data_IF_762860903042
#
_entry.id   IF_762860903042
#
_cell.length_a   1.000
_cell.length_b   1.000
_cell.length_c   1.000
_cell.angle_alpha   90.00
_cell.angle_beta   90.00
_cell.angle_gamma   90.00
#
_symmetry.space_group_name_H-M   'P 1'
#
loop_
_entity.id
_entity.type
_entity.pdbx_description
1 polymer ?
#
# COMPACT_ATOMS: atom_id res chain seq x y z
N UNK A 1 -0.81 16.18 29.66
CA UNK A 1 -0.60 14.77 30.68
C UNK A 1 -1.48 13.72 30.20
N UNK A 2 -0.40 13.06 30.16
CA UNK A 2 -0.76 11.53 29.47
C UNK A 2 -0.88 10.32 31.18
N UNK A 3 -1.95 9.38 31.03
CA UNK A 3 -1.88 8.71 32.41
C UNK A 3 -1.79 7.25 31.83
N UNK A 4 -1.52 6.11 32.23
CA UNK A 4 -1.59 4.58 31.95
C UNK A 4 -2.16 4.26 33.04
N UNK A 5 -2.97 3.09 32.57
CA UNK A 5 -3.78 2.18 33.63
C UNK A 5 -2.81 1.18 34.03
N UNK A 6 -2.82 0.61 34.89
CA UNK A 6 -2.16 -0.44 35.58
C UNK A 6 -2.69 -1.61 35.17
N UNK A 7 -2.43 -2.77 34.89
CA UNK A 7 -3.06 -4.00 34.45
C UNK A 7 -4.42 -3.65 33.95
N UNK A 8 -4.48 -3.38 33.06
CA UNK A 8 -5.30 -2.84 32.09
C UNK A 8 -6.46 -4.19 32.04
N UNK A 9 -6.25 -4.88 30.93
CA UNK A 9 -6.56 -6.43 30.55
C UNK A 9 -7.11 -6.99 31.65
N UNK A 10 -6.10 -7.48 32.76
CA UNK A 10 -6.00 -8.51 33.86
C UNK A 10 -7.29 -7.55 35.03
N UNK A 11 -7.57 -6.05 34.59
CA UNK A 11 -8.77 -5.86 35.24
C UNK A 11 -10.43 -6.19 34.92
N UNK A 12 -10.19 -6.86 33.33
CA UNK A 12 -11.41 -6.98 33.02
C UNK A 12 -11.55 -8.57 33.11
N UNK A 13 -12.34 -8.61 34.60
CA UNK A 13 -12.31 -10.26 34.97
C UNK A 13 -13.52 -11.01 34.25
N UNK A 14 -14.24 -12.19 34.73
CA UNK A 14 -14.88 -12.90 34.35
C UNK A 14 -16.36 -12.60 34.43
N UNK A 15 -16.58 -11.76 35.72
CA UNK A 15 -17.91 -11.55 36.19
C UNK A 15 -17.70 -9.99 36.04
N UNK A 16 -17.04 -9.32 35.85
CA UNK A 16 -17.32 -8.02 35.34
C UNK A 16 -17.70 -7.70 33.95
N UNK A 17 -16.92 -8.48 32.78
CA UNK A 17 -17.51 -9.05 31.33
C UNK A 17 -19.12 -9.75 31.54
N UNK A 18 -19.14 -10.60 32.31
CA UNK A 18 -21.07 -11.19 32.45
C UNK A 18 -21.71 -10.23 33.04
N UNK A 19 -21.38 -9.56 34.06
CA UNK A 19 -22.15 -8.61 34.38
C UNK A 19 -21.99 -7.38 33.16
N UNK A 20 -21.38 -6.62 32.98
CA UNK A 20 -21.64 -5.64 31.46
C UNK A 20 -22.74 -6.35 30.62
N UNK A 21 -22.64 -7.52 29.96
CA UNK A 21 -23.57 -7.96 28.92
C UNK A 21 -24.98 -8.80 29.78
N UNK A 22 -25.13 -8.58 30.58
CA UNK A 22 -26.39 -8.73 31.51
C UNK A 22 -27.07 -7.36 31.67
N UNK A 23 -26.26 -6.59 32.45
CA UNK A 23 -27.08 -5.16 32.84
C UNK A 23 -26.82 -3.71 31.96
N UNK A 24 -26.18 -4.02 30.67
CA UNK A 24 -25.72 -2.81 29.91
C UNK A 24 -27.44 -2.74 29.00
N UNK A 25 -28.10 -1.70 29.50
CA UNK A 25 -29.29 -1.57 28.35
C UNK A 25 -29.62 -1.92 27.01
N UNK A 26 -28.18 -1.45 26.39
CA UNK A 26 -28.25 -1.56 24.84
C UNK A 26 -28.08 -3.25 24.69
N UNK A 27 -27.70 -4.07 25.32
CA UNK A 27 -27.22 -5.60 25.40
C UNK A 27 -28.36 -7.06 26.01
N UNK A 28 -28.83 -5.88 27.61
CA UNK A 28 -29.52 -6.64 27.86
C UNK A 28 -29.87 -8.33 27.89
N UNK A 29 -28.36 -8.82 27.70
CA UNK A 29 -28.57 -10.59 27.13
C UNK A 29 -28.87 -11.44 28.70
N UNK A 30 -29.10 -12.46 27.94
CA UNK A 30 -29.86 -13.59 29.05
C UNK A 30 -28.48 -14.11 29.40
N UNK A 31 -28.97 -14.45 30.81
CA UNK A 31 -27.77 -14.71 31.97
C UNK A 31 -26.82 -16.36 31.21
N UNK A 32 -27.08 -17.04 30.33
CA UNK A 32 -26.43 -17.97 29.60
C UNK A 32 -25.93 -17.61 28.52
N UNK A 33 -25.82 -16.57 27.93
CA UNK A 33 -25.73 -15.92 26.68
C UNK A 33 -24.10 -15.14 27.30
N UNK A 34 -24.55 -14.21 28.22
CA UNK A 34 -23.62 -13.60 28.96
C UNK A 34 -22.53 -14.44 29.41
N UNK A 35 -22.79 -15.68 29.76
CA UNK A 35 -21.79 -16.67 30.31
C UNK A 35 -21.25 -17.22 29.62
N UNK A 36 -22.00 -17.52 28.27
CA UNK A 36 -20.54 -18.16 27.62
C UNK A 36 -19.91 -16.96 27.06
N UNK A 37 -20.59 -16.13 26.09
CA UNK A 37 -19.79 -14.51 25.63
C UNK A 37 -18.83 -15.02 26.81
N UNK A 38 -18.62 -14.54 28.02
CA UNK A 38 -17.77 -14.04 29.19
C UNK A 38 -16.80 -15.67 29.26
N UNK A 39 -17.36 -16.81 29.16
CA UNK A 39 -16.18 -17.67 29.27
C UNK A 39 -15.39 -17.99 27.52
N UNK A 40 -15.66 -17.72 26.84
CA UNK A 40 -15.22 -17.37 25.52
C UNK A 40 -14.03 -16.49 25.27
N UNK A 41 -14.14 -14.98 25.72
CA UNK A 41 -13.69 -14.04 25.90
C UNK A 41 -12.31 -14.15 26.99
N UNK A 42 -12.81 -14.92 28.27
CA UNK A 42 -12.13 -14.58 29.51
C UNK A 42 -11.28 -15.57 29.34
N UNK A 43 -9.65 -15.68 29.33
CA UNK A 43 -9.03 -16.83 30.00
C UNK A 43 -8.18 -16.58 31.62
N UNK A 44 -8.07 -17.41 32.51
CA UNK A 44 -7.33 -17.32 33.65
C UNK A 44 -8.12 -16.43 34.17
N UNK A 45 -9.18 -15.98 34.54
CA UNK A 45 -10.10 -14.84 35.02
C UNK A 45 -9.58 -12.98 34.61
N UNK A 46 -9.23 -13.22 33.19
CA UNK A 46 -8.96 -12.66 32.62
C UNK A 46 -9.18 -11.96 31.15
N UNK A 47 -9.05 -11.03 30.63
CA UNK A 47 -9.37 -10.39 28.99
C UNK A 47 -7.86 -10.79 28.79
N UNK A 48 -7.45 -12.01 27.74
CA UNK A 48 -6.04 -12.32 27.19
C UNK A 48 -5.79 -11.30 26.12
N UNK A 49 -4.41 -10.60 26.42
CA UNK A 49 -3.89 -10.18 25.48
C UNK A 49 -3.43 -10.80 24.04
N UNK A 50 -3.86 -9.70 22.53
CA UNK A 50 -3.98 -10.64 21.17
C UNK A 50 -5.44 -11.40 21.20
N UNK A 51 -6.40 -11.88 21.90
CA UNK A 51 -7.83 -11.98 21.62
C UNK A 51 -8.29 -10.90 20.76
N UNK A 52 -8.70 -11.37 19.69
CA UNK A 52 -9.41 -10.50 19.12
C UNK A 52 -10.92 -9.94 19.40
N UNK A 53 -11.26 -10.38 20.78
CA UNK A 53 -12.64 -10.45 21.35
C UNK A 53 -11.61 -8.94 22.47
N UNK A 54 -11.15 -9.41 22.85
CA UNK A 54 -10.70 -8.51 24.44
C UNK A 54 -11.13 -6.57 23.85
N UNK A 55 -10.29 -6.32 22.61
CA UNK A 55 -10.23 -5.01 22.92
C UNK A 55 -11.81 -3.84 22.03
N UNK A 56 -12.45 -4.92 21.95
CA UNK A 56 -13.87 -4.90 21.66
C UNK A 56 -14.20 -4.64 23.03
N UNK A 57 -14.14 -6.04 23.86
CA UNK A 57 -14.62 -5.85 24.94
C UNK A 57 -14.56 -4.54 25.99
N UNK A 58 -13.43 -4.20 26.09
CA UNK A 58 -12.45 -3.39 27.50
C UNK A 58 -13.15 -1.93 26.52
N UNK A 59 -13.45 -1.38 24.94
CA UNK A 59 -13.72 -0.51 25.13
C UNK A 59 -15.18 -0.31 25.19
N UNK A 60 -16.08 -1.57 25.56
CA UNK A 60 -17.18 -1.28 25.63
C UNK A 60 -17.49 -0.97 27.57
N UNK A 61 -16.81 -1.56 27.98
CA UNK A 61 -16.66 -1.69 29.80
C UNK A 61 -15.95 -0.54 30.22
N UNK A 62 -15.26 0.42 29.24
CA UNK A 62 -14.83 1.45 29.81
C UNK A 62 -15.98 2.32 29.40
N UNK A 63 -16.36 2.34 28.14
CA UNK A 63 -17.69 3.86 28.07
C UNK A 63 -18.13 4.37 29.32
N UNK A 64 -18.65 3.82 30.46
CA UNK A 64 -19.29 4.64 31.63
C UNK A 64 -18.19 5.76 31.91
N UNK A 65 -16.57 4.82 32.16
CA UNK A 65 -15.90 5.98 32.22
C UNK A 65 -15.08 7.22 31.95
N UNK A 66 -15.43 6.80 30.21
CA UNK A 66 -15.51 7.89 28.45
C UNK A 66 -16.33 8.92 29.34
N UNK A 67 -17.66 8.47 29.19
CA UNK A 67 -18.53 9.68 29.51
C UNK A 67 -18.62 10.40 30.87
N UNK A 68 -17.65 9.98 31.82
CA UNK A 68 -17.33 10.61 33.16
C UNK A 68 -16.30 11.38 33.29
N UNK A 69 -15.09 10.92 32.65
CA UNK A 69 -13.53 11.60 32.20
C UNK A 69 -13.72 12.72 30.84
N UNK A 70 -14.57 12.45 29.84
CA UNK A 70 -14.53 13.29 29.20
C UNK A 70 -15.57 14.54 29.58
N UNK A 71 -16.41 14.37 30.69
CA UNK A 71 -17.40 15.41 31.43
C UNK A 71 -16.65 16.51 32.34
N UNK A 72 -15.42 15.54 32.66
CA UNK A 72 -14.71 16.59 33.74
C UNK A 72 -13.79 17.44 32.63
N UNK A 73 -13.32 16.42 31.94
CA UNK A 73 -12.49 17.57 30.73
C UNK A 73 -12.76 18.45 30.58
N UNK A 74 -14.53 18.22 29.56
CA UNK A 74 -15.12 19.55 29.42
C UNK A 74 -15.51 20.34 30.31
N UNK A 75 -15.57 20.28 31.59
CA UNK A 75 -16.16 21.12 32.68
C UNK A 75 -15.13 22.10 32.93
N UNK A 76 -13.86 21.44 33.51
CA UNK A 76 -12.66 22.16 33.11
C UNK A 76 -11.48 22.59 31.93
N UNK A 77 -12.24 23.03 31.34
CA UNK A 77 -11.65 23.35 29.92
C UNK A 77 -10.35 22.59 29.11
N UNK A 78 -10.48 21.27 29.35
CA UNK A 78 -9.51 20.10 29.12
C UNK A 78 -10.20 19.33 28.09
N UNK A 79 -9.81 18.94 27.35
CA UNK A 79 -10.01 17.34 25.86
C UNK A 79 -9.15 16.54 26.95
N UNK A 80 -10.09 15.40 26.34
CA UNK A 80 -10.01 13.91 26.84
C UNK A 80 -10.19 13.41 25.72
N UNK A 81 -8.81 12.17 25.79
CA UNK A 81 -8.54 11.03 24.57
C UNK A 81 -8.24 9.66 25.40
N UNK A 82 -8.80 8.77 24.92
CA UNK A 82 -7.74 7.29 25.19
C UNK A 82 -8.14 6.76 24.30
N UNK A 83 -6.90 5.96 24.28
CA UNK A 83 -6.37 4.75 23.40
C UNK A 83 -6.24 3.12 24.19
N UNK A 84 -7.00 2.44 23.88
CA UNK A 84 -6.92 1.33 25.03
C UNK A 84 -6.51 1.82 26.99
N UNK A 85 -5.54 1.90 27.19
CA UNK A 85 -4.98 2.45 28.68
C UNK A 85 -4.41 3.43 28.83
N UNK A 86 -3.88 3.75 28.05
CA UNK A 86 -3.06 5.28 27.77
C UNK A 86 -4.47 6.18 27.40
N UNK A 87 -4.60 6.96 28.54
CA UNK A 87 -5.32 7.98 28.83
C UNK A 87 -4.45 9.70 28.83
N UNK A 88 -4.87 10.49 27.55
CA UNK A 88 -4.23 12.08 27.31
C UNK A 88 -5.19 12.87 27.91
N UNK A 89 -4.88 14.29 29.06
CA UNK A 89 -5.87 15.09 28.91
C UNK A 89 -5.00 16.23 28.31
N UNK A 90 -5.58 17.20 27.60
CA UNK A 90 -4.80 18.25 27.05
C UNK A 90 -5.26 19.67 27.19
N UNK A 91 -4.40 20.47 27.48
CA UNK A 91 -5.65 21.99 27.87
C UNK A 91 -5.29 22.98 26.90
N UNK A 92 -5.71 24.43 26.75
CA UNK A 92 -4.57 25.37 26.20
C UNK A 92 -4.46 26.90 26.80
N UNK A 93 -4.84 26.13 28.19
CA UNK A 93 -4.10 27.08 29.38
C UNK A 93 -3.07 26.44 30.04
N UNK A 94 -2.18 27.70 29.99
CA UNK A 94 -0.85 27.88 30.71
C UNK A 94 -0.55 26.55 31.98
N UNK A 95 -1.59 26.54 32.65
CA UNK A 95 -1.17 26.07 33.92
C UNK A 95 -2.74 24.84 33.71
N UNK A 96 -2.48 23.24 34.01
CA UNK A 96 -3.61 22.69 33.83
C UNK A 96 -4.39 22.59 35.22
N UNK A 97 -5.86 22.73 35.16
CA UNK A 97 -6.63 22.61 36.10
C UNK A 97 -6.10 21.92 37.23
N UNK A 98 -6.33 22.13 38.36
CA UNK A 98 -6.38 21.63 40.14
C UNK A 98 -6.99 20.17 39.97
N UNK A 99 -8.23 20.30 39.04
CA UNK A 99 -9.28 19.30 39.81
C UNK A 99 -9.06 18.01 38.81
N UNK A 100 -8.01 18.17 37.58
CA UNK A 100 -7.53 17.42 36.90
C UNK A 100 -6.24 16.86 37.30
N UNK A 101 -5.19 17.59 37.71
CA UNK A 101 -3.74 17.64 37.77
C UNK A 101 -2.82 18.49 39.24
N UNK A 102 -2.35 17.91 39.85
CA UNK A 102 -1.79 18.58 40.87
C UNK A 102 -0.59 18.58 41.06
N UNK A 103 0.65 19.95 41.07
CA UNK A 103 1.80 19.71 41.44
C UNK A 103 2.04 20.09 42.37
N UNK A 104 3.27 19.47 43.49
CA UNK A 104 3.37 19.41 44.30
C UNK A 104 5.03 19.47 44.40
N UNK A 105 5.48 19.63 44.77
CA UNK A 105 7.28 20.14 44.68
C UNK A 105 7.99 19.78 43.30
N UNK A 106 7.30 20.74 42.37
CA UNK A 106 7.63 20.57 41.20
C UNK A 106 7.33 19.17 40.42
N UNK A 107 6.51 18.16 40.82
CA UNK A 107 5.92 16.88 40.49
C UNK A 107 4.67 16.70 39.95
N UNK A 108 4.34 16.24 38.96
CA UNK A 108 3.33 16.48 38.83
C UNK A 108 2.23 15.48 38.93
N UNK A 109 1.28 15.19 39.74
CA UNK A 109 0.02 14.39 39.63
C UNK A 109 -1.28 14.01 39.26
N UNK A 110 -1.98 13.00 38.82
CA UNK A 110 -3.19 13.01 38.62
C UNK A 110 -3.89 13.60 40.20
N UNK A 111 -5.27 14.65 39.92
CA UNK A 111 -5.80 14.69 40.93
C UNK A 111 -6.08 13.77 41.75
N UNK A 112 -6.45 13.98 43.28
CA UNK A 112 -7.53 13.14 43.86
C UNK A 112 -8.69 12.55 43.25
N UNK A 113 -9.15 13.68 42.53
CA UNK A 113 -10.45 14.00 42.12
C UNK A 113 -10.30 12.47 40.96
N UNK A 114 -9.39 13.15 40.06
CA UNK A 114 -9.36 12.15 38.60
C UNK A 114 -9.23 10.82 38.81
N UNK A 115 -8.45 10.93 39.89
CA UNK A 115 -8.00 9.39 40.25
C UNK A 115 -9.15 8.37 40.93
N UNK A 116 -10.12 9.32 42.09
CA UNK A 116 -10.97 8.52 42.56
C UNK A 116 -12.08 8.02 41.29
N UNK A 117 -12.21 8.82 40.18
CA UNK A 117 -13.06 8.60 39.19
C UNK A 117 -12.78 7.44 38.57
N UNK A 118 -11.43 7.09 38.09
CA UNK A 118 -10.69 5.96 37.56
C UNK A 118 -10.65 4.69 38.38
N UNK A 119 -10.51 4.94 39.81
CA UNK A 119 -10.61 3.76 40.93
C UNK A 119 -11.76 3.63 40.91
N UNK A 120 -13.50 4.22 41.04
CA UNK A 120 -14.54 3.81 40.68
C UNK A 120 -14.84 3.37 39.79
N UNK A 121 -13.78 2.77 38.45
CA UNK A 121 -14.59 2.58 37.28
C UNK A 121 -13.51 0.87 37.46
N UNK A 122 -12.93 0.93 38.48
CA UNK A 122 -12.28 -0.61 38.60
C UNK A 122 -11.18 -0.47 38.06
N UNK A 123 -10.26 0.36 38.01
CA UNK A 123 -9.05 0.67 37.33
C UNK A 123 -7.99 1.64 38.39
N UNK A 124 -6.63 1.42 38.48
CA UNK A 124 -5.63 2.14 39.04
C UNK A 124 -4.78 2.84 38.08
N UNK A 125 -4.01 3.70 38.73
CA UNK A 125 -3.49 4.75 37.91
C UNK A 125 -2.00 4.12 37.89
N UNK A 126 -0.94 4.42 36.53
CA UNK A 126 0.17 3.73 37.22
C UNK A 126 0.91 5.41 36.91
N UNK A 127 1.05 5.62 38.21
CA UNK A 127 2.15 6.89 38.25
C UNK A 127 3.11 7.08 38.00
N UNK A 128 3.99 5.72 38.04
CA UNK A 128 5.34 5.26 37.69
C UNK A 128 5.47 6.03 36.05
N UNK A 129 4.28 6.14 35.04
CA UNK A 129 4.25 6.12 33.56
C UNK A 129 3.24 7.16 33.43
N UNK A 130 2.79 8.13 34.16
CA UNK A 130 2.17 9.19 33.80
C UNK A 130 3.17 10.14 33.83
N UNK A 131 2.66 10.89 32.38
CA UNK A 131 3.84 12.36 32.68
C UNK A 131 2.62 13.29 32.03
N UNK A 132 3.77 14.90 32.38
CA UNK A 132 3.43 15.81 31.75
C UNK A 132 4.45 16.29 30.63
N UNK A 133 4.05 16.98 29.51
CA UNK A 133 4.34 17.61 28.29
C UNK A 133 4.02 18.61 27.90
N UNK A 134 5.13 19.48 28.00
CA UNK A 134 4.78 21.20 27.46
C UNK A 134 4.92 21.49 26.52
N UNK A 135 4.21 22.40 25.92
CA UNK A 135 4.05 22.77 24.35
C UNK A 135 5.23 23.16 23.83
N UNK A 136 6.52 23.97 24.65
CA UNK A 136 7.78 23.99 23.86
C UNK A 136 9.10 22.75 23.90
N UNK A 137 8.27 21.75 24.92
CA UNK A 137 8.72 20.17 24.79
C UNK A 137 8.24 19.14 23.75
N UNK A 138 8.58 18.43 23.25
CA UNK A 138 8.37 17.28 21.80
C UNK A 138 7.41 16.61 22.77
N UNK A 139 6.32 16.95 22.17
CA UNK A 139 4.47 15.76 23.05
C UNK A 139 4.07 14.81 21.95
N UNK A 140 4.39 13.46 22.77
CA UNK A 140 4.53 12.23 22.37
C UNK A 140 3.19 11.51 23.01
N UNK A 141 2.09 11.21 22.20
CA UNK A 141 1.06 10.67 22.41
C UNK A 141 0.84 9.69 21.49
N UNK A 142 0.64 8.64 22.14
CA UNK A 142 0.53 6.56 21.27
C UNK A 142 1.17 6.59 20.29
N UNK A 143 2.43 7.33 20.56
CA UNK A 143 3.91 7.07 19.07
C UNK A 143 3.48 8.40 18.85
N UNK A 144 2.93 9.02 18.15
CA UNK A 144 2.09 10.34 17.82
C UNK A 144 3.17 11.52 18.42
N UNK A 145 3.57 12.33 17.40
CA UNK A 145 4.23 13.89 18.22
C UNK A 145 2.84 14.36 17.36
N UNK A 146 2.30 15.82 18.86
CA UNK A 146 1.11 16.45 18.00
C UNK A 146 1.13 17.82 18.69
N UNK A 147 2.65 18.06 19.07
CA UNK A 147 2.57 19.69 18.87
C UNK A 147 1.77 20.80 18.17
N UNK A 148 2.14 20.64 16.76
CA UNK A 148 1.74 21.36 15.84
C UNK A 148 0.81 20.77 14.53
N UNK A 149 1.33 19.75 14.33
CA UNK A 149 0.43 18.31 13.63
C UNK A 149 1.16 17.49 14.06
N UNK A 150 0.44 15.81 13.26
CA UNK A 150 0.62 14.84 13.71
C UNK A 150 1.84 14.61 12.91
N UNK A 151 3.12 14.30 13.84
CA UNK A 151 4.31 13.74 13.42
C UNK A 151 4.64 12.35 13.66
N UNK A 152 5.85 12.28 13.06
CA UNK A 152 6.59 10.92 14.19
C UNK A 152 7.81 10.82 14.36
N UNK A 153 7.85 10.23 15.82
CA UNK A 153 9.50 10.11 16.24
C UNK A 153 10.47 10.22 14.99
N UNK A 154 11.64 11.13 15.66
CA UNK A 154 12.44 11.49 14.51
C UNK A 154 13.45 10.50 14.58
N UNK A 155 13.67 9.35 15.37
CA UNK A 155 14.35 8.01 15.68
C UNK A 155 13.77 7.46 14.99
N UNK A 156 12.63 7.13 14.72
CA UNK A 156 11.63 6.18 14.37
C UNK A 156 11.93 5.85 12.97
N UNK A 157 12.21 7.68 12.47
CA UNK A 157 12.71 7.80 10.72
C UNK A 157 13.87 7.37 10.22
N UNK A 158 14.72 7.92 11.26
CA UNK A 158 15.94 7.94 10.76
C UNK A 158 16.45 6.28 11.03
N UNK A 159 15.92 5.93 11.65
CA UNK A 159 16.16 4.21 12.05
C UNK A 159 15.83 3.60 10.52
N UNK A 160 14.21 3.55 10.48
CA UNK A 160 13.80 3.33 9.07
C UNK A 160 14.46 4.12 7.74
N UNK A 161 14.98 4.68 7.50
CA UNK A 161 16.00 5.31 6.37
C UNK A 161 17.27 4.62 6.50
N UNK A 162 18.03 4.45 7.71
CA UNK A 162 19.14 3.48 7.55
C UNK A 162 18.62 2.05 7.19
N UNK A 163 17.36 1.33 7.91
CA UNK A 163 17.21 -0.10 7.33
C UNK A 163 17.31 -0.15 5.81
N UNK A 164 16.90 0.91 5.15
CA UNK A 164 16.46 1.28 4.14
C UNK A 164 17.56 1.24 3.18
N UNK A 165 18.06 2.02 3.71
CA UNK A 165 19.92 2.12 3.17
C UNK A 165 20.54 1.07 3.34
N UNK A 166 20.85 0.29 4.15
CA UNK A 166 21.39 -1.32 4.40
C UNK A 166 20.66 -2.32 2.95
N UNK A 167 19.57 -2.37 3.38
CA UNK A 167 18.45 -3.08 2.15
C UNK A 167 18.89 -3.14 0.79
N UNK A 168 19.70 -1.31 0.71
CA UNK A 168 19.55 -0.90 -0.53
C UNK A 168 21.40 -1.33 -1.18
N UNK A 169 21.94 -1.41 -0.46
CA UNK A 169 23.50 -1.51 -0.35
C UNK A 169 23.72 -2.92 -0.96
N UNK A 170 23.06 -3.91 0.40
CA UNK A 170 23.41 -5.35 0.85
C UNK A 170 22.71 -6.11 0.03
N UNK A 171 21.00 -6.01 0.08
CA UNK A 171 20.30 -6.66 0.01
C UNK A 171 19.40 -7.52 1.12
N UNK A 172 19.96 -6.53 2.20
CA UNK A 172 19.34 -7.05 3.61
C UNK A 172 19.48 -6.13 4.69
N UNK A 173 19.04 -6.15 5.36
CA UNK A 173 19.10 -5.62 7.05
C UNK A 173 18.62 -5.89 8.39
N UNK A 174 19.59 -5.43 9.35
CA UNK A 174 19.23 -6.06 10.44
C UNK A 174 18.33 -4.94 11.67
N UNK A 175 17.39 -5.71 12.29
CA UNK A 175 17.09 -5.15 13.34
C UNK A 175 17.26 -5.76 14.91
N UNK A 176 16.98 -5.14 15.41
CA UNK A 176 17.15 -5.35 17.18
C UNK A 176 15.75 -5.69 17.82
N UNK A 177 15.74 -7.04 17.97
CA UNK A 177 14.26 -7.41 18.99
C UNK A 177 14.63 -8.25 20.30
N UNK A 178 14.21 -7.73 21.30
CA UNK A 178 14.68 -8.00 22.49
C UNK A 178 16.07 -8.18 22.90
N UNK A 179 17.62 -6.98 22.42
CA UNK A 179 18.83 -7.32 22.53
C UNK A 179 19.91 -8.27 21.52
N UNK A 180 18.74 -8.54 20.33
CA UNK A 180 19.30 -9.61 19.92
C UNK A 180 19.08 -9.24 17.91
N UNK A 181 20.33 -9.31 17.25
CA UNK A 181 19.88 -8.65 15.67
C UNK A 181 19.33 -9.91 15.15
N UNK A 182 18.47 -9.47 14.55
CA UNK A 182 17.72 -10.44 13.64
C UNK A 182 17.92 -9.72 12.18
N UNK A 183 17.38 -10.46 11.34
CA UNK A 183 17.45 -10.12 9.83
C UNK A 183 15.81 -9.51 9.74
N UNK A 184 15.50 -8.47 8.74
CA UNK A 184 14.75 -7.79 8.91
C UNK A 184 13.56 -8.38 7.45
N UNK A 185 12.61 -7.86 7.23
CA UNK A 185 12.24 -8.28 5.96
C UNK A 185 11.43 -7.37 5.02
N UNK A 186 11.20 -7.62 3.84
CA UNK A 186 10.68 -6.26 3.30
C UNK A 186 9.46 -5.97 3.38
N UNK A 187 8.48 -6.90 3.89
CA UNK A 187 7.24 -6.22 4.42
C UNK A 187 7.23 -5.61 5.57
N UNK A 188 7.96 -6.14 6.46
CA UNK A 188 8.12 -5.25 7.74
C UNK A 188 8.42 -3.80 7.56
N UNK A 189 9.76 -3.84 6.63
CA UNK A 189 10.20 -2.17 6.25
C UNK A 189 8.81 -1.36 5.82
N UNK A 190 7.98 -2.17 4.57
CA UNK A 190 7.17 -1.84 4.03
C UNK A 190 6.34 -1.09 5.21
N UNK A 191 5.62 -1.79 6.20
CA UNK A 191 4.90 -1.14 6.50
C UNK A 191 5.27 -0.05 7.69
N UNK A 192 6.43 -0.17 8.21
CA UNK A 192 6.79 1.13 8.78
C UNK A 192 6.89 2.41 7.75
N UNK A 193 7.14 2.25 6.67
CA UNK A 193 7.10 3.40 5.31
C UNK A 193 5.41 3.73 5.24
N UNK A 194 4.45 2.56 5.14
CA UNK A 194 3.03 3.01 5.02
C UNK A 194 2.48 3.63 5.96
N UNK A 195 3.21 2.89 7.19
CA UNK A 195 3.33 4.08 8.79
C UNK A 195 3.36 5.51 8.40
N UNK A 196 4.99 5.61 8.18
CA UNK A 196 4.87 7.09 7.33
C UNK A 196 4.29 8.02 6.70
N UNK A 197 4.04 7.14 5.75
CA UNK A 197 3.18 7.50 4.23
C UNK A 197 1.98 8.05 4.85
N UNK A 198 1.22 7.43 5.77
CA UNK A 198 -0.29 7.58 6.31
C UNK A 198 -0.37 8.63 6.72
N UNK A 199 0.38 8.97 7.83
CA UNK A 199 1.02 10.07 8.54
C UNK A 199 0.81 11.22 7.07
N UNK A 200 1.92 11.16 6.76
CA UNK A 200 2.35 12.33 5.75
C UNK A 200 0.73 12.79 5.17
N UNK A 201 0.26 11.85 4.11
CA UNK A 201 -0.71 11.79 3.67
C UNK A 201 -1.87 12.58 4.78
N UNK A 202 -2.28 11.96 5.55
CA UNK A 202 -3.12 12.76 6.91
C UNK A 202 -2.64 14.03 6.32
N UNK A 203 -1.35 14.45 6.67
CA UNK A 203 -1.14 15.93 7.41
C UNK A 203 -1.35 16.95 5.71
N UNK A 204 -1.11 16.24 4.41
CA UNK A 204 -1.36 16.99 3.74
C UNK A 204 -2.71 17.31 3.09
N UNK A 205 -3.53 16.28 3.79
CA UNK A 205 -5.05 16.26 3.19
C UNK A 205 -5.67 17.09 4.28
N UNK A 206 -5.21 17.21 5.43
CA UNK A 206 -6.12 18.50 6.66
C UNK A 206 -5.46 19.41 7.12
N UNK A 207 -4.22 19.57 6.79
CA UNK A 207 -3.75 20.87 6.56
C UNK A 207 -3.13 21.67 5.61
N UNK A 208 -4.03 22.10 4.42
CA UNK A 208 -3.75 22.77 3.22
C UNK A 208 -3.14 23.84 2.75
N UNK A 209 -3.36 24.98 4.09
CA UNK A 209 -3.18 26.25 4.11
C UNK A 209 -1.96 27.08 4.58
N UNK A 210 -0.91 25.83 5.44
CA UNK A 210 -0.09 26.64 6.25
C UNK A 210 1.11 25.82 5.54
N UNK A 211 1.02 24.77 4.36
CA UNK A 211 2.07 24.18 4.09
C UNK A 211 2.19 23.76 2.58
N UNK A 212 2.39 25.09 2.01
CA UNK A 212 2.74 25.13 0.67
C UNK A 212 1.65 24.81 -1.00
N UNK A 213 1.23 26.12 -1.34
CA UNK A 213 0.33 25.72 -2.70
C UNK A 213 1.25 24.43 -3.70
N UNK A 214 2.63 24.03 -3.33
CA UNK A 214 3.59 23.00 -4.04
C UNK A 214 2.68 21.73 -4.00
N UNK A 215 1.83 21.19 -3.27
CA UNK A 215 1.02 19.96 -3.08
C UNK A 215 -0.19 19.63 -3.73
N UNK A 216 -0.51 20.49 -4.67
CA UNK A 216 -1.62 20.02 -5.53
C UNK A 216 -1.50 19.12 -7.20
N UNK A 217 -1.54 17.67 -6.82
CA UNK A 217 -0.80 17.01 -7.79
C UNK A 217 -1.56 16.90 -9.08
N UNK A 218 -2.63 17.58 -9.14
CA UNK A 218 -3.14 17.99 -10.62
C UNK A 218 -2.11 19.14 -11.54
N UNK A 219 -1.43 19.61 -10.74
CA UNK A 219 -0.68 20.86 -11.27
C UNK A 219 0.81 20.22 -11.85
N UNK A 220 1.32 18.95 -11.79
CA UNK A 220 2.54 17.96 -11.52
C UNK A 220 2.65 16.87 -12.71
N UNK A 221 1.29 17.36 -13.43
CA UNK A 221 1.54 16.01 -14.50
C UNK A 221 2.24 14.35 -13.93
N UNK A 222 2.73 14.20 -15.20
CA UNK A 222 3.90 13.08 -14.62
C UNK A 222 4.97 12.79 -13.79
N UNK A 223 5.11 14.05 -13.58
CA UNK A 223 6.41 14.81 -12.59
C UNK A 223 6.43 14.91 -11.23
N UNK A 224 6.07 14.23 -10.80
CA UNK A 224 5.65 14.44 -8.71
C UNK A 224 7.25 14.28 -8.29
N UNK A 225 8.11 13.64 -8.53
CA UNK A 225 9.41 13.67 -7.98
C UNK A 225 9.41 15.11 -7.45
N UNK A 226 9.62 16.43 -8.22
CA UNK A 226 9.91 17.50 -8.34
C UNK A 226 8.92 18.04 -6.56
N UNK A 227 8.03 17.50 -5.94
CA UNK A 227 7.29 18.25 -4.98
C UNK A 227 7.23 16.60 -3.95
N UNK A 228 8.04 15.61 -3.92
CA UNK A 228 8.65 15.07 -2.83
C UNK A 228 9.44 15.43 -1.87
N UNK A 229 9.25 15.38 0.03
CA UNK A 229 9.71 15.06 1.09
C UNK A 229 10.83 14.52 0.80
N UNK A 230 11.64 14.20 1.76
CA UNK A 230 12.78 13.25 2.08
C UNK A 230 12.20 11.76 2.55
N UNK A 231 11.00 11.73 3.57
CA UNK A 231 10.32 10.91 3.45
C UNK A 231 9.98 9.68 1.88
N UNK A 232 9.09 10.31 1.48
CA UNK A 232 8.52 10.51 0.45
C UNK A 232 9.78 9.60 -0.49
N UNK A 233 11.05 10.50 -1.22
CA UNK A 233 11.51 9.72 -1.98
C UNK A 233 12.61 8.55 -1.16
N UNK A 234 12.34 8.61 0.31
CA UNK A 234 12.96 7.11 1.18
C UNK A 234 12.11 5.97 0.26
N UNK A 235 10.71 6.42 0.79
CA UNK A 235 9.88 5.21 0.13
C UNK A 235 9.64 5.03 -1.24
N UNK A 236 9.78 6.14 -2.53
CA UNK A 236 9.47 6.04 -3.51
C UNK A 236 11.08 4.93 -4.31
N UNK A 237 12.04 4.99 -3.48
CA UNK A 237 13.26 4.27 -3.71
C UNK A 237 12.71 2.94 -3.04
N UNK A 238 12.32 2.45 -1.67
CA UNK A 238 12.12 1.56 -1.15
C UNK A 238 11.03 0.81 -2.53
N UNK A 239 9.97 1.38 -3.23
CA UNK A 239 8.68 0.72 -3.60
C UNK A 239 9.52 0.47 -5.08
N UNK A 240 10.48 1.27 -5.80
CA UNK A 240 11.23 0.64 -6.86
C UNK A 240 12.55 -0.42 -6.43
N UNK A 241 12.63 -0.22 -5.64
CA UNK A 241 13.67 -1.43 -4.96
C UNK A 241 12.53 -2.88 -5.16
N UNK A 242 11.74 -2.78 -4.42
CA UNK A 242 10.58 -4.04 -4.23
C UNK A 242 10.35 -4.58 -5.31
N UNK A 243 10.03 -3.57 -6.19
CA UNK A 243 9.23 -4.35 -7.25
C UNK A 243 10.10 -4.36 -8.80
N UNK A 244 11.21 -3.71 -8.59
CA UNK A 244 11.92 -3.60 -9.56
C UNK A 244 13.67 -4.06 -10.15
N UNK A 245 14.17 -4.18 -8.83
CA UNK A 245 15.13 -4.27 -8.71
C UNK A 245 15.13 -5.47 -8.01
N UNK A 246 14.51 -5.99 -6.70
CA UNK A 246 14.57 -6.66 -6.00
C UNK A 246 13.51 -7.42 -5.90
N UNK A 247 12.59 -7.93 -6.63
CA UNK A 247 11.47 -9.18 -6.84
C UNK A 247 11.64 -9.94 -7.31
N UNK A 248 11.09 -10.38 -6.16
CA UNK A 248 10.83 -11.94 -5.90
C UNK A 248 10.43 -12.92 -7.13
N UNK A 249 9.50 -12.08 -8.32
CA UNK A 249 9.28 -13.00 -9.37
C UNK A 249 9.20 -11.69 -10.80
N UNK A 250 9.21 -12.64 -12.23
CA UNK A 250 9.22 -11.63 -13.04
C UNK A 250 7.84 -10.40 -12.83
N UNK A 251 7.87 -8.89 -12.59
CA UNK A 251 7.48 -7.94 -12.76
C UNK A 251 7.14 -7.53 -13.74
N UNK A 252 5.36 -7.43 -14.48
CA UNK A 252 4.92 -7.12 -15.53
C UNK A 252 4.01 -5.76 -15.74
N UNK A 253 4.62 -5.11 -15.85
CA UNK A 253 3.68 -3.69 -16.54
C UNK A 253 3.02 -3.86 -17.18
N UNK A 254 1.39 -3.23 -17.42
CA UNK A 254 0.89 -3.48 -18.71
C UNK A 254 0.34 -1.51 -18.96
N UNK A 255 0.16 -1.68 -20.10
CA UNK A 255 -0.01 0.22 -20.64
C UNK A 255 -1.96 0.32 -19.55
N UNK A 256 -3.21 -0.77 -19.40
CA UNK A 256 -4.10 -0.28 -18.89
C UNK A 256 -3.90 -1.25 -17.67
N UNK A 257 -5.03 -0.89 -16.67
CA UNK A 257 -5.05 -2.21 -15.59
C UNK A 257 -6.23 -3.23 -16.04
N UNK A 258 -6.80 -3.03 -17.18
CA UNK A 258 -7.75 -3.90 -17.80
C UNK A 258 -6.89 -5.29 -18.40
N UNK A 259 -5.66 -5.31 -19.04
CA UNK A 259 -4.48 -6.09 -19.33
C UNK A 259 -4.19 -7.18 -18.37
N UNK A 260 -4.33 -6.44 -17.24
CA UNK A 260 -3.60 -7.43 -15.74
C UNK A 260 -4.76 -8.24 -15.80
N UNK A 261 -6.13 -8.09 -16.07
CA UNK A 261 -7.20 -8.87 -16.05
C UNK A 261 -7.13 -9.57 -17.24
N UNK A 262 -7.06 -9.76 -18.50
CA UNK A 262 -7.02 -9.98 -19.80
C UNK A 262 -5.78 -11.02 -19.57
N UNK A 263 -4.41 -11.07 -19.02
CA UNK A 263 -3.37 -11.92 -19.08
C UNK A 263 -3.38 -12.38 -17.82
N UNK A 264 -3.77 -12.10 -16.52
CA UNK A 264 -4.51 -13.34 -15.36
C UNK A 264 -5.40 -14.17 -15.92
N UNK A 265 -6.69 -13.72 -16.59
CA UNK A 265 -7.57 -14.83 -17.16
C UNK A 265 -6.79 -15.64 -18.20
N UNK A 266 -6.25 -14.95 -19.47
CA UNK A 266 -5.56 -16.03 -20.22
C UNK A 266 -4.66 -17.26 -19.64
N UNK A 267 -3.62 -16.98 -18.63
CA UNK A 267 -2.71 -17.50 -17.83
C UNK A 267 -3.56 -18.48 -17.16
N UNK A 268 -4.39 -18.33 -16.57
CA UNK A 268 -5.88 -19.74 -15.82
C UNK A 268 -5.90 -20.33 -17.07
N UNK A 269 -6.43 -19.96 -17.57
CA UNK A 269 -6.72 -20.89 -19.18
C UNK A 269 -5.73 -21.47 -19.76
N UNK A 270 -4.70 -21.18 -20.01
CA UNK A 270 -3.23 -21.68 -21.05
C UNK A 270 -2.45 -22.34 -19.60
N UNK A 271 -2.87 -22.84 -18.43
CA UNK A 271 -1.81 -23.08 -17.31
C UNK A 271 -0.64 -23.94 -18.20
N UNK A 272 -1.30 -24.94 -18.60
CA UNK A 272 -0.63 -25.88 -19.17
C UNK A 272 0.32 -25.86 -19.91
N UNK A 273 0.25 -24.86 -20.92
CA UNK A 273 1.11 -24.21 -22.56
C UNK A 273 2.16 -23.17 -21.23
N UNK A 274 2.12 -22.59 -20.14
CA UNK A 274 2.80 -21.89 -19.75
C UNK A 274 3.33 -22.10 -18.05
N UNK A 275 4.00 -22.98 -18.25
CA UNK A 275 4.05 -23.26 -16.27
C UNK A 275 5.26 -22.77 -15.92
N UNK A 276 6.04 -22.01 -16.90
CA UNK A 276 6.88 -20.95 -16.26
C UNK A 276 6.10 -19.72 -15.60
N UNK A 277 4.74 -19.11 -16.22
CA UNK A 277 4.44 -18.07 -16.11
C UNK A 277 3.13 -18.19 -14.55
N UNK A 278 3.04 -19.65 -14.72
CA UNK A 278 1.85 -20.17 -13.77
C UNK A 278 1.58 -21.31 -13.99
N UNK A 279 1.10 -22.18 -12.49
CA UNK A 279 1.21 -23.44 -11.73
C UNK A 279 0.31 -24.16 -11.91
N UNK A 280 -0.60 -24.70 -11.00
CA UNK A 280 -2.71 -25.18 -10.73
C UNK A 280 -3.12 -23.51 -10.61
N UNK A 281 -2.87 -23.20 -9.76
CA UNK A 281 -3.32 -21.89 -9.04
C UNK A 281 -2.55 -20.46 -9.16
N UNK A 282 -1.35 -20.32 -8.65
CA UNK A 282 -0.36 -19.76 -8.13
C UNK A 282 0.76 -18.90 -9.81
N UNK A 283 0.38 -17.66 -9.72
CA UNK A 283 1.11 -16.91 -10.89
C UNK A 283 2.23 -17.07 -10.10
N UNK A 284 3.35 -17.63 -11.14
CA UNK A 284 5.12 -16.88 -11.32
C UNK A 284 5.43 -15.80 -11.41
N UNK A 285 4.35 -14.82 -12.01
CA UNK A 285 4.92 -13.32 -12.35
C UNK A 285 4.02 -12.18 -11.54
N UNK A 286 4.36 -11.23 -11.14
CA UNK A 286 4.12 -10.55 -10.85
C UNK A 286 3.21 -9.20 -11.47
N UNK A 287 1.98 -8.56 -11.72
CA UNK A 287 1.48 -7.54 -12.31
C UNK A 287 1.42 -6.58 -11.56
N UNK A 288 1.74 -5.42 -11.92
CA UNK A 288 2.11 -4.21 -11.40
C UNK A 288 0.54 -3.58 -11.49
N UNK A 289 -0.08 -3.58 -10.12
CA UNK A 289 -1.32 -2.25 -10.22
C UNK A 289 -1.18 -1.10 -9.92
N UNK A 290 -1.77 -0.11 -11.08
CA UNK A 290 -1.79 1.23 -10.55
C UNK A 290 -3.00 2.16 -9.90
N UNK A 291 -1.95 2.74 -9.28
CA UNK A 291 -3.04 3.03 -7.57
C UNK A 291 -2.43 4.82 -7.90
N UNK A 292 -2.88 5.85 -6.63
CA UNK A 292 -2.50 7.01 -6.31
C UNK A 292 -1.32 6.81 -6.05
N UNK A 293 -1.05 5.90 -5.13
CA UNK A 293 0.15 5.90 -4.73
C UNK A 293 1.66 5.59 -5.46
N UNK A 294 1.35 4.69 -6.28
CA UNK A 294 2.05 4.26 -7.39
C UNK A 294 2.01 5.75 -8.30
N UNK A 295 1.29 6.02 -8.56
CA UNK A 295 1.40 7.35 -9.63
C UNK A 295 2.11 8.13 -9.17
N UNK A 296 1.99 8.70 -7.80
CA UNK A 296 2.56 9.69 -7.21
C UNK A 296 4.08 9.72 -6.26
N UNK A 297 4.37 8.41 -6.05
CA UNK A 297 5.43 7.59 -5.84
C UNK A 297 6.45 7.16 -6.63
N UNK A 298 5.76 6.88 -7.95
CA UNK A 298 6.78 5.68 -8.95
C UNK A 298 6.66 6.57 -10.35
N UNK A 299 5.80 7.70 -9.99
CA UNK A 299 5.52 7.99 -11.57
C UNK A 299 4.74 6.65 -12.63
N UNK A 300 3.88 5.65 -12.38
CA UNK A 300 3.03 4.83 -13.05
C UNK A 300 1.71 5.11 -12.61
N UNK A 301 0.92 4.98 -13.72
CA UNK A 301 -0.25 5.45 -13.84
C UNK A 301 -0.95 4.63 -14.72
N UNK A 302 -0.22 4.07 -15.86
CA UNK A 302 -0.48 3.37 -16.49
C UNK A 302 -0.82 4.27 -18.14
N UNK A 303 -0.74 4.08 -19.37
CA UNK A 303 -0.93 4.82 -20.33
C UNK A 303 0.36 5.17 -20.94
N UNK A 304 0.88 4.79 -21.88
CA UNK A 304 2.22 4.87 -23.19
C UNK A 304 3.00 6.33 -21.96
N UNK A 305 2.42 7.18 -22.02
CA UNK A 305 3.24 8.37 -21.48
C UNK A 305 4.33 7.99 -20.41
N UNK A 306 3.35 7.45 -18.90
CA UNK A 306 4.21 6.80 -18.22
C UNK A 306 5.42 5.91 -18.31
N UNK A 307 4.87 5.33 -19.23
CA UNK A 307 5.72 4.04 -19.40
C UNK A 307 7.20 4.35 -20.05
N UNK A 308 7.18 5.63 -21.16
CA UNK A 308 7.96 6.27 -21.60
C UNK A 308 9.00 6.67 -20.70
N UNK A 309 8.71 7.74 -19.66
CA UNK A 309 9.17 8.12 -19.00
C UNK A 309 10.03 7.35 -17.88
N UNK A 310 9.14 5.88 -17.62
CA UNK A 310 9.82 4.84 -16.66
C UNK A 310 11.17 4.36 -17.42
N UNK A 311 10.88 4.25 -18.38
CA UNK A 311 11.68 3.62 -19.66
C UNK A 311 12.55 3.98 -19.45
N UNK A 312 13.00 5.47 -19.84
CA UNK A 312 14.10 6.19 -19.77
C UNK A 312 14.74 6.48 -18.46
N UNK A 313 14.28 6.61 -17.43
CA UNK A 313 14.47 6.66 -16.11
C UNK A 313 15.14 5.39 -15.32
N UNK A 314 15.06 4.40 -15.92
CA UNK A 314 15.41 3.17 -15.20
C UNK A 314 16.45 2.91 -14.99
N UNK A 315 17.52 3.11 -15.86
CA UNK A 315 18.86 2.70 -15.70
C UNK A 315 19.76 3.51 -14.65
N UNK A 316 19.29 5.15 -14.73
CA UNK A 316 19.46 5.84 -13.81
C UNK A 316 18.94 5.60 -12.73
N UNK A 317 18.20 5.25 -12.04
CA UNK A 317 17.20 4.93 -11.05
C UNK A 317 17.71 3.65 -10.41
N UNK A 318 18.14 2.36 -11.07
CA UNK A 318 19.16 1.74 -11.23
C UNK A 318 20.04 1.28 -10.64
N UNK A 319 20.77 2.53 -11.34
CA UNK A 319 22.54 2.43 -10.86
C UNK A 319 22.28 2.72 -9.45
N UNK A 320 21.04 3.44 -8.82
CA UNK A 320 21.36 3.56 -7.22
C UNK A 320 21.31 3.03 -6.14
N UNK A 321 21.07 1.53 -6.72
CA UNK A 321 21.21 0.42 -5.90
C UNK A 321 22.63 -0.39 -6.12
N UNK A 322 22.96 -0.80 -4.47
CA UNK A 322 24.11 -1.24 -5.09
C UNK A 322 24.32 -3.14 -4.30
N UNK A 323 22.84 -3.29 -3.77
CA UNK A 323 22.64 -4.93 -3.51
C UNK A 323 23.08 -6.05 -4.70
N UNK A 324 22.69 -6.70 -4.28
CA UNK A 324 23.33 -7.94 -5.63
C UNK A 324 22.13 -7.47 -6.35
N UNK A 325 22.64 -7.99 -7.19
CA UNK A 325 22.13 -8.35 -8.89
C UNK A 325 20.96 -8.56 -8.73
N UNK A 326 19.42 -7.87 -9.31
CA UNK A 326 18.08 -8.70 -9.61
C UNK A 326 18.31 -10.21 -10.26
N UNK A 327 17.27 -10.39 -9.16
CA UNK A 327 17.03 -12.11 -9.73
C UNK A 327 16.32 -12.87 -10.81
N UNK A 328 15.03 -11.65 -11.28
CA UNK A 328 14.06 -11.45 -11.98
C UNK A 328 14.02 -10.20 -12.88
N UNK A 329 13.30 -10.25 -14.55
CA UNK A 329 13.47 -9.35 -15.15
C UNK A 329 12.25 -8.70 -14.89
N UNK A 330 11.51 -7.34 -14.92
CA UNK A 330 10.79 -6.29 -15.53
C UNK A 330 10.52 -5.79 -17.24
N UNK A 331 9.02 -6.38 -17.64
CA UNK A 331 8.83 -7.09 -18.94
C UNK A 331 7.50 -5.89 -18.63
N UNK A 332 7.95 -4.89 -19.58
CA UNK A 332 6.69 -4.27 -20.02
C UNK A 332 5.79 -4.49 -21.15
N UNK A 333 4.90 -4.70 -20.93
CA UNK A 333 3.85 -5.24 -21.90
C UNK A 333 3.11 -4.04 -22.56
N UNK A 334 3.16 -3.57 -24.06
CA UNK A 334 2.62 -2.93 -25.00
C UNK A 334 1.77 -3.19 -25.83
N UNK A 335 0.57 -2.40 -26.25
CA UNK A 335 -0.31 -2.48 -27.30
C UNK A 335 1.06 -2.23 -28.81
N UNK A 336 0.95 -2.74 -29.86
CA UNK A 336 1.58 -2.51 -30.98
C UNK A 336 0.94 -1.93 -31.67
N UNK A 337 0.46 -0.67 -31.42
CA UNK A 337 -0.16 0.31 -32.08
C UNK A 337 0.39 1.75 -32.66
N UNK A 338 -0.31 2.71 -33.17
CA UNK A 338 0.52 3.85 -33.83
C UNK A 338 0.39 5.12 -32.94
N UNK A 339 -0.38 4.59 -31.47
CA UNK A 339 0.15 5.34 -30.22
C UNK A 339 1.64 5.35 -29.61
N UNK A 340 2.85 4.07 -30.27
CA UNK A 340 4.13 4.13 -30.01
C UNK A 340 5.23 5.18 -30.72
N UNK A 341 4.33 5.64 -31.91
CA UNK A 341 4.46 6.22 -32.90
C UNK A 341 5.04 8.02 -33.04
N UNK A 342 3.85 8.52 -32.15
CA UNK A 342 3.87 10.04 -31.85
C UNK A 342 5.34 10.64 -31.55
N UNK A 343 5.69 12.08 -31.62
CA UNK A 343 6.79 12.60 -31.30
C UNK A 343 7.03 12.49 -29.86
N UNK A 344 8.10 11.76 -29.33
CA UNK A 344 8.55 11.30 -28.28
C UNK A 344 7.88 9.95 -27.92
N UNK A 345 6.99 9.29 -28.62
CA UNK A 345 6.86 7.74 -28.03
C UNK A 345 7.68 7.08 -28.20
N UNK A 346 6.92 6.09 -27.44
CA UNK A 346 7.91 4.92 -27.12
C UNK A 346 9.08 4.46 -27.80
N UNK A 347 8.88 4.00 -29.12
CA UNK A 347 9.81 3.63 -29.62
C UNK A 347 10.81 4.38 -30.37
N UNK A 348 10.79 5.67 -30.41
CA UNK A 348 11.46 6.77 -30.53
C UNK A 348 12.77 6.79 -29.44
N UNK A 349 12.05 6.62 -27.83
CA UNK A 349 12.93 6.31 -26.35
C UNK A 349 13.88 5.13 -26.92
N UNK A 350 13.36 4.56 -27.23
CA UNK A 350 14.26 3.03 -27.53
C UNK A 350 15.20 3.16 -27.97
N UNK A 351 14.96 3.69 -28.90
CA UNK A 351 16.17 3.74 -30.51
C UNK A 351 17.54 4.77 -30.01
N UNK A 352 16.67 5.30 -28.39
CA UNK A 352 17.83 6.52 -28.21
C UNK A 352 18.63 5.73 -27.28
N UNK A 353 18.00 4.70 -26.50
CA UNK A 353 19.26 4.35 -25.34
C UNK A 353 19.61 2.87 -25.69
N UNK A 354 20.80 3.19 -25.55
CA UNK A 354 22.24 2.12 -26.04
C UNK A 354 22.37 1.28 -26.03
N UNK A 355 21.66 0.31 -24.85
CA UNK A 355 21.67 -0.79 -24.66
C UNK A 355 20.87 -1.90 -25.08
N UNK A 356 19.76 -0.67 -25.54
CA UNK A 356 18.48 -1.59 -26.79
C UNK A 356 18.92 -2.48 -27.24
N UNK A 357 18.66 -3.92 -26.91
CA UNK A 357 18.88 -5.06 -27.79
C UNK A 357 17.56 -5.95 -28.38
N UNK A 358 17.42 -5.80 -29.46
CA UNK A 358 16.05 -6.83 -30.34
C UNK A 358 16.34 -8.14 -30.45
N UNK A 359 15.39 -8.92 -30.47
CA UNK A 359 15.08 -10.52 -30.39
C UNK A 359 14.01 -10.75 -31.07
N UNK A 360 14.31 -11.33 -31.59
CA UNK A 360 15.69 -12.33 -32.49
C UNK A 360 16.57 -11.31 -33.43
N UNK A 361 17.41 -11.30 -33.26
CA UNK A 361 18.46 -10.38 -34.15
C UNK A 361 17.67 -9.35 -35.35
N UNK A 362 17.29 -8.37 -35.92
CA UNK A 362 16.41 -8.34 -36.85
C UNK A 362 17.62 -7.86 -38.14
N UNK A 363 16.89 -8.28 -39.33
CA UNK A 363 17.54 -8.44 -40.72
C UNK A 363 18.23 -7.12 -40.82
N UNK A 364 19.63 -6.84 -41.41
CA UNK A 364 20.30 -5.66 -41.42
C UNK A 364 19.75 -4.71 -42.50
N UNK A 365 18.93 -4.88 -42.79
CA UNK A 365 18.22 -3.66 -43.73
C UNK A 365 16.51 -3.65 -43.41
N UNK A 366 16.11 -3.02 -43.56
CA UNK A 366 14.90 -2.20 -43.10
C UNK A 366 14.84 -1.25 -42.27
N UNK A 367 13.68 -0.59 -42.23
CA UNK A 367 13.09 0.44 -40.80
C UNK A 367 13.33 -0.33 -39.68
N UNK A 368 14.21 0.79 -38.87
CA UNK A 368 14.37 0.45 -37.14
C UNK A 368 13.46 0.37 -36.24
N UNK A 369 12.13 1.27 -36.74
CA UNK A 369 10.48 1.27 -36.62
C UNK A 369 10.02 -0.15 -36.10
N UNK A 370 10.15 -0.35 -37.66
CA UNK A 370 9.50 -2.15 -38.32
C UNK A 370 10.34 -3.20 -37.35
N UNK A 371 11.39 -3.21 -37.14
CA UNK A 371 12.71 -3.92 -36.35
C UNK A 371 12.03 -4.01 -35.45
N UNK A 372 11.89 -3.08 -34.29
CA UNK A 372 11.28 -3.31 -33.34
C UNK A 372 9.47 -3.80 -32.87
N UNK A 373 8.64 -3.09 -33.80
CA UNK A 373 7.57 -3.67 -33.93
C UNK A 373 7.29 -4.81 -34.17
N UNK A 374 8.32 -5.82 -34.62
CA UNK A 374 8.43 -7.20 -35.30
C UNK A 374 9.27 -8.33 -34.24
N UNK A 375 9.90 -7.23 -33.06
CA UNK A 375 10.76 -8.16 -31.88
C UNK A 375 9.76 -9.18 -31.15
N UNK A 376 9.80 -10.47 -31.11
CA UNK A 376 9.55 -11.38 -29.88
C UNK A 376 10.15 -10.25 -28.64
N UNK A 377 11.05 -9.72 -28.04
CA UNK A 377 11.02 -9.32 -27.17
C UNK A 377 11.98 -7.96 -27.26
N UNK A 378 12.03 -7.00 -26.32
CA UNK A 378 13.07 -6.08 -26.40
C UNK A 378 13.95 -6.06 -24.98
N UNK A 379 15.21 -6.51 -25.19
CA UNK A 379 16.04 -5.95 -23.87
C UNK A 379 16.59 -4.43 -23.80
N UNK A 380 15.93 -3.94 -23.08
CA UNK A 380 16.06 -2.09 -22.89
C UNK A 380 17.94 -2.14 -22.76
N UNK A 381 17.94 -2.42 -20.93
CA UNK A 381 19.38 -2.25 -20.03
C UNK A 381 18.42 -3.37 -19.08
N UNK A 382 19.72 -3.45 -18.24
CA UNK A 382 19.81 -4.25 -17.13
C UNK A 382 18.98 -5.43 -16.69
N UNK A 383 17.98 -5.43 -16.08
CA UNK A 383 16.69 -6.41 -15.75
C UNK A 383 15.47 -6.16 -16.76
N UNK A 384 15.63 -4.93 -17.03
CA UNK A 384 14.44 -4.14 -18.19
C UNK A 384 14.12 -5.09 -19.76
N UNK A 385 12.72 -5.08 -19.75
CA UNK A 385 12.24 -5.55 -20.79
C UNK A 385 11.56 -4.88 -21.61
N UNK A 386 10.86 -4.87 -22.85
CA UNK A 386 10.05 -4.39 -23.68
C UNK A 386 8.94 -5.63 -24.29
N UNK A 387 7.98 -5.45 -24.55
CA UNK A 387 7.35 -6.82 -25.27
C UNK A 387 6.19 -6.18 -26.03
N UNK A 388 5.71 -6.31 -27.44
CA UNK A 388 4.83 -5.71 -27.66
C UNK A 388 3.54 -6.88 -28.67
N UNK A 389 2.59 -6.58 -28.48
CA UNK A 389 1.51 -7.59 -28.64
C UNK A 389 1.74 -7.98 -30.48
N UNK A 390 1.22 -8.87 -30.55
CA UNK A 390 1.83 -9.66 -31.74
C UNK A 390 0.97 -9.09 -33.45
N UNK A 391 1.91 -9.08 -34.21
CA UNK A 391 1.11 -7.90 -35.08
C UNK A 391 0.40 -9.13 -36.04
N UNK A 392 -1.35 -8.85 -36.90
CA UNK A 392 -1.96 -9.33 -37.11
C UNK A 392 -1.64 -9.28 -38.72
N UNK A 393 -1.12 -9.61 -38.86
CA UNK A 393 -1.23 -9.88 -40.65
C UNK A 393 -0.28 -8.63 -40.98
N UNK A 394 0.99 -7.75 -40.36
CA UNK A 394 1.88 -7.09 -40.50
C UNK A 394 1.20 -5.68 -40.09
N UNK A 395 -0.09 -5.77 -39.65
CA UNK A 395 -1.49 -4.51 -38.76
C UNK A 395 -1.15 -4.58 -37.39
N UNK A 396 -0.97 -3.13 -36.83
CA UNK A 396 -0.94 -2.78 -35.83
C UNK A 396 -2.24 -3.72 -34.79
N UNK A 397 -1.73 -3.50 -33.58
CA UNK A 397 -2.95 -4.59 -32.61
C UNK A 397 -2.86 -3.96 -31.56
N UNK A 398 -3.80 -3.81 -30.43
CA UNK A 398 -4.07 -3.70 -28.90
C UNK A 398 -4.42 -5.40 -28.33
N UNK A 399 -4.32 -5.17 -27.27
CA UNK A 399 -4.50 -6.27 -26.91
C UNK A 399 -5.55 -6.88 -26.70
N UNK A 400 -6.73 -6.21 -26.83
CA UNK A 400 -8.15 -6.29 -27.12
C UNK A 400 -8.23 -7.60 -27.96
N UNK A 401 -7.39 -7.06 -29.20
CA UNK A 401 -7.00 -7.59 -30.95
C UNK A 401 -7.27 -9.39 -30.89
N UNK A 402 -6.50 -9.98 -29.33
CA UNK A 402 -6.36 -10.94 -28.97
C UNK A 402 -7.57 -11.66 -28.75
N UNK A 403 -8.82 -11.41 -28.57
CA UNK A 403 -9.69 -11.66 -28.75
C UNK A 403 -10.55 -12.25 -29.68
N UNK A 404 -11.15 -12.87 -29.61
CA UNK A 404 -12.26 -13.49 -30.92
C UNK A 404 -13.29 -12.55 -30.85
N UNK A 405 -13.90 -12.60 -32.15
CA UNK A 405 -15.34 -12.12 -32.14
C UNK A 405 -16.59 -12.06 -31.61
N UNK A 406 -16.37 -13.15 -31.34
CA UNK A 406 -18.00 -13.66 -29.91
C UNK A 406 -17.74 -13.11 -29.07
N UNK A 407 -16.01 -12.85 -28.33
CA UNK A 407 -15.85 -12.27 -26.94
C UNK A 407 -16.02 -10.58 -26.99
N UNK A 408 -15.81 -10.17 -27.87
CA UNK A 408 -15.38 -8.84 -28.71
C UNK A 408 -17.13 -8.01 -29.33
N UNK A 409 -18.19 -9.24 -29.13
CA UNK A 409 -19.63 -9.14 -29.62
C UNK A 409 -20.16 -8.97 -28.65
N UNK A 410 -19.54 -9.14 -27.20
CA UNK A 410 -20.53 -9.52 -26.27
C UNK A 410 -21.71 -8.86 -25.87
N UNK A 411 -22.89 -8.81 -24.84
CA UNK A 411 -23.72 -8.03 -24.25
C UNK A 411 -23.85 -8.04 -23.52
N UNK A 412 -23.71 -6.88 -22.49
CA UNK A 412 -24.14 -7.14 -21.11
C UNK A 412 -24.95 -6.06 -20.93
N UNK A 413 -26.06 -6.48 -19.90
CA UNK A 413 -26.98 -5.75 -19.85
C UNK A 413 -28.03 -5.21 -21.02
N UNK A 414 -28.07 -5.18 -22.21
CA UNK A 414 -28.44 -4.83 -23.92
C UNK A 414 -27.61 -3.96 -23.94
N UNK A 415 -26.34 -3.56 -23.36
CA UNK A 415 -25.29 -2.73 -23.73
C UNK A 415 -24.01 -3.91 -24.88
N UNK A 416 -23.33 -2.82 -25.81
CA UNK A 416 -22.19 -3.18 -26.56
C UNK A 416 -21.11 -2.99 -26.17
N UNK A 417 -19.89 -3.53 -26.67
CA UNK A 417 -18.21 -3.29 -26.25
C UNK A 417 -17.97 -2.07 -26.98
N UNK A 418 -17.42 -0.82 -26.84
CA UNK A 418 -16.57 0.44 -27.11
C UNK A 418 -14.96 -0.05 -26.59
N UNK A 419 -14.54 -0.63 -27.89
CA UNK A 419 -13.07 -0.57 -27.59
C UNK A 419 -11.92 0.70 -27.77
N UNK A 420 -12.85 1.75 -28.30
CA UNK A 420 -12.23 2.91 -28.39
C UNK A 420 -11.95 3.89 -27.19
N UNK A 421 -12.90 3.46 -26.55
CA UNK A 421 -13.18 4.83 -25.17
C UNK A 421 -13.28 5.79 -25.52
N UNK A 422 -13.55 5.79 -27.05
CA UNK A 422 -13.96 7.51 -27.27
C UNK A 422 -15.20 7.79 -27.02
N UNK A 423 -16.40 6.59 -27.02
CA UNK A 423 -17.80 6.98 -26.09
C UNK A 423 -17.58 7.13 -24.74
N UNK A 424 -18.25 8.07 -24.05
CA UNK A 424 -18.32 7.40 -22.37
C UNK A 424 -19.86 6.56 -22.75
N UNK A 425 -19.06 5.65 -21.36
CA UNK A 425 -20.22 4.55 -20.96
C UNK A 425 -21.39 5.07 -20.82
N UNK A 426 -22.67 4.54 -21.66
CA UNK A 426 -23.91 4.72 -22.11
C UNK A 426 -24.76 3.74 -21.55
N UNK A 427 -25.85 4.62 -22.39
CA UNK A 427 -27.13 2.98 -22.02
C UNK A 427 -26.80 2.16 -23.37
N UNK A 428 -25.91 2.43 -23.95
CA UNK A 428 -25.54 1.37 -25.56
C UNK A 428 -24.89 1.22 -25.63
N UNK A 429 -23.79 1.40 -24.59
CA UNK A 429 -21.95 0.85 -24.72
C UNK A 429 -21.53 0.69 -23.54
N UNK A 430 -20.70 -0.33 -23.11
CA UNK A 430 -19.77 -0.46 -22.15
C UNK A 430 -18.09 -0.15 -22.23
N UNK A 431 -17.33 0.17 -21.34
CA UNK A 431 -15.87 0.35 -21.83
C UNK A 431 -15.09 -0.88 -21.04
N UNK A 432 -13.81 -0.62 -21.27
CA UNK A 432 -12.81 -2.04 -21.53
C UNK A 432 -12.87 -2.48 -19.88
N UNK A 433 -13.17 -1.54 -19.01
CA UNK A 433 -12.75 -1.93 -17.49
C UNK A 433 -14.47 -2.88 -17.10
N UNK A 434 -15.55 -3.00 -18.07
CA UNK A 434 -17.04 -3.66 -17.89
C UNK A 434 -16.48 -4.63 -18.46
N UNK A 435 -16.08 -4.75 -20.04
CA UNK A 435 -15.66 -5.69 -20.75
C UNK A 435 -14.50 -7.01 -19.54
N UNK A 436 -13.68 -6.23 -19.22
CA UNK A 436 -12.69 -7.07 -18.44
C UNK A 436 -12.82 -7.92 -17.38
N UNK A 437 -14.14 -7.14 -16.48
CA UNK A 437 -14.93 -7.77 -14.81
C UNK A 437 -15.64 -8.22 -15.56
N UNK A 438 -16.52 -8.18 -16.55
CA UNK A 438 -18.10 -8.71 -16.30
C UNK A 438 -18.09 -9.86 -17.66
N UNK A 439 -17.33 -9.97 -18.66
CA UNK A 439 -17.08 -10.78 -19.73
C UNK A 439 -15.45 -11.05 -19.22
N UNK A 440 -14.46 -10.93 -19.23
CA UNK A 440 -13.71 -11.69 -19.19
C UNK A 440 -13.57 -12.63 -18.38
N UNK A 441 -13.49 -11.64 -16.92
CA UNK A 441 -13.19 -12.68 -16.01
C UNK A 441 -14.31 -13.75 -15.24
N UNK A 442 -15.57 -13.15 -15.69
CA UNK A 442 -16.70 -14.06 -15.59
C UNK A 442 -16.90 -15.12 -16.15
N UNK A 443 -16.72 -15.35 -16.93
CA UNK A 443 -16.90 -15.82 -18.44
C UNK A 443 -15.86 -16.81 -18.84
N UNK A 444 -14.95 -16.75 -17.90
CA UNK A 444 -13.57 -16.79 -18.28
C UNK A 444 -13.28 -18.51 -19.27
N UNK A 445 -14.81 -19.48 -18.38
CA UNK A 445 -14.57 -20.59 -19.20
C UNK A 445 -15.20 -20.99 -20.42
N UNK A 446 -15.16 -19.77 -20.64
CA UNK A 446 -16.21 -20.51 -21.94
C UNK A 446 -15.55 -19.13 -23.45
N UNK A 447 -14.42 -18.08 -22.44
CA UNK A 447 -13.69 -17.43 -23.21
C UNK A 447 -12.62 -18.13 -24.35
N UNK A 448 -11.89 -18.06 -25.28
CA UNK A 448 -11.41 -18.56 -26.29
C UNK A 448 -9.84 -17.70 -25.76
N UNK A 449 -8.94 -18.05 -25.47
CA UNK A 449 -8.01 -17.58 -24.88
C UNK A 449 -6.74 -17.69 -25.71
N UNK A 450 -6.93 -18.22 -27.36
CA UNK A 450 -5.40 -19.03 -28.22
C UNK A 450 -4.49 -17.86 -28.45
N UNK A 451 -5.52 -16.52 -28.82
CA UNK A 451 -4.70 -15.49 -29.37
C UNK A 451 -3.72 -15.21 -28.58
N UNK A 452 -3.63 -15.18 -26.98
CA UNK A 452 -2.50 -14.81 -26.14
C UNK A 452 -1.34 -15.31 -25.94
N UNK A 453 -1.62 -16.93 -27.05
CA UNK A 453 -0.33 -17.47 -26.74
C UNK A 453 1.12 -17.12 -27.44
N UNK A 454 1.20 -16.01 -28.22
CA UNK A 454 2.48 -15.21 -29.00
C UNK A 454 2.76 -14.52 -27.62
N UNK A 455 2.00 -13.42 -27.41
CA UNK A 455 2.09 -12.69 -26.21
C UNK A 455 2.88 -13.31 -25.21
N UNK A 456 2.22 -13.99 -24.48
CA UNK A 456 2.62 -15.27 -23.33
C UNK A 456 4.29 -16.05 -23.35
N UNK A 457 4.55 -16.11 -24.67
CA UNK A 457 5.33 -17.13 -25.21
C UNK A 457 6.61 -15.87 -25.72
N UNK A 458 6.11 -15.09 -26.35
CA UNK A 458 7.12 -13.26 -26.05
C UNK A 458 7.22 -13.57 -24.42
N UNK A 459 6.34 -13.27 -23.54
CA UNK A 459 7.29 -12.73 -22.12
C UNK A 459 8.21 -14.15 -21.77
N UNK A 460 8.01 -15.39 -21.82
CA UNK A 460 8.55 -16.60 -21.19
C UNK A 460 10.04 -16.31 -21.87
N UNK A 461 9.96 -15.88 -23.36
CA UNK A 461 11.21 -15.58 -24.29
C UNK A 461 12.05 -14.65 -23.27
N UNK A 462 11.61 -13.53 -22.87
CA UNK A 462 12.68 -12.29 -22.29
C UNK A 462 12.89 -12.61 -20.82
N UNK A 463 11.95 -13.49 -20.09
CA UNK A 463 12.46 -14.30 -18.76
C UNK A 463 13.64 -15.73 -18.92
N UNK A 464 13.52 -16.14 -20.35
CA UNK A 464 14.45 -17.64 -20.88
C UNK A 464 16.04 -16.51 -21.24
N UNK A 465 15.98 -15.39 -21.31
CA UNK A 465 16.51 -14.48 -21.92
C UNK A 465 17.65 -13.96 -20.71
N UNK A 466 16.97 -13.68 -19.91
CA UNK A 466 16.93 -13.06 -18.21
C UNK A 466 18.21 -13.84 -17.88
N UNK A 467 17.41 -14.97 -17.98
CA UNK A 467 18.02 -16.07 -16.89
C UNK A 467 19.09 -16.47 -18.13
N UNK A 468 20.04 -16.59 -18.95
CA UNK A 468 20.74 -16.68 -19.84
C UNK A 468 22.03 -15.82 -19.40
N UNK A 469 21.56 -14.52 -18.78
CA UNK A 469 22.49 -13.15 -19.19
C UNK A 469 22.99 -12.51 -18.05
N UNK A 470 21.91 -13.27 -17.04
CA UNK A 470 22.01 -12.74 -15.36
C UNK A 470 23.14 -12.86 -14.53
#
# INVERSE_FOLDING_TARGET
MNIDLDNFFGSFNFGRVRGFFIKNKNFELHVDVATAIAQIACFKDELPQGSPCSPVITNLICHPMDIVLARMAKKYSCTYTRYADDITFSTRKNHFPSAIMVETNGVYTPSKKLDHEICRAGFVINHKKSRIQYQDSRQDVTGLIVNKKIGIKKEYRRITKAMCHSLFCTGQYVKVVEGEETEGTINELEGRLNFIDSIDRHNRVNYPESLSPLYQHRKHGVRTREVWNSREKTFSRFLYYKYFYANQMPTVLCEGHTDNIYLKSALKSLKVQFPKLIDATNFKITFVNYSKRTRFLLELAGGTSYLANFITSFEERYKFYQAPKPENPVIIILDNDDGLEKNGGILVKLQEIQSTNIFPPPPRKGNKKNKLKNADFIHVTDNLYVVFTPLKGGRDTMIEDLFDVAALSSVVSGRTFDRTEKLKPSSSYYGKNEFATQVIQKQASTINFSGFTTLLSRVVKAIEHYESIR
#
